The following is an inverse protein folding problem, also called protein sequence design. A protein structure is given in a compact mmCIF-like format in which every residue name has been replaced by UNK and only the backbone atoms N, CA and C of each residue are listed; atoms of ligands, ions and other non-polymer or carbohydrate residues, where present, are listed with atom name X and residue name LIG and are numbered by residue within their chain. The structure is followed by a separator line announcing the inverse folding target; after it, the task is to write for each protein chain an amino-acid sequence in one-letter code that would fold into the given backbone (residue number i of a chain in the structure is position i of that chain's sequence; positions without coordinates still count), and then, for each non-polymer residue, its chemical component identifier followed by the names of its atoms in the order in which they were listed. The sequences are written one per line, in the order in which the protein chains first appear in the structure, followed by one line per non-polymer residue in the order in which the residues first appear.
data_IF_569678351951
#
_entry.id   IF_569678351951
#
_cell.length_a   1.000
_cell.length_b   1.000
_cell.length_c   1.000
_cell.angle_alpha   90.00
_cell.angle_beta   90.00
_cell.angle_gamma   90.00
#
_symmetry.space_group_name_H-M   'P 1'
#
loop_
_entity.id
_entity.type
_entity.pdbx_description
1 polymer ?
#
# COMPACT_ATOMS: atom_id res chain seq x y z
N UNK A 1 -21.03 11.12 -11.12
CA UNK A 1 -20.35 10.25 -10.46
C UNK A 1 -21.14 10.15 -9.47
N UNK A 2 -21.28 8.47 -8.83
CA UNK A 2 -21.84 7.59 -8.14
C UNK A 2 -22.38 8.09 -6.77
N UNK A 3 -21.25 8.61 -6.14
CA UNK A 3 -21.35 9.06 -4.40
C UNK A 3 -20.79 10.44 -4.24
N UNK A 4 -20.63 11.26 -5.56
CA UNK A 4 -21.01 13.05 -5.23
C UNK A 4 -19.38 13.03 -4.89
N UNK A 5 -19.29 14.26 -4.05
CA UNK A 5 -18.09 14.88 -3.45
C UNK A 5 -17.40 13.95 -2.28
N UNK A 6 -16.55 12.95 -2.41
CA UNK A 6 -16.10 12.04 -1.58
C UNK A 6 -15.19 12.83 -0.42
N UNK A 7 -14.25 13.23 -1.29
CA UNK A 7 -13.04 14.38 -0.43
C UNK A 7 -12.84 15.98 -0.57
N UNK A 8 -11.99 16.88 -0.32
CA UNK A 8 -12.42 17.94 -0.35
C UNK A 8 -11.57 18.77 -1.39
N UNK A 9 -10.54 17.61 -2.53
CA UNK A 9 -10.27 18.11 -3.87
C UNK A 9 -10.69 16.89 -4.78
N UNK A 10 -10.97 17.80 -5.90
CA UNK A 10 -11.67 17.58 -7.24
C UNK A 10 -10.55 16.60 -7.50
N UNK A 11 -8.95 16.74 -7.54
CA UNK A 11 -8.24 15.87 -8.17
C UNK A 11 -8.44 14.13 -7.16
N UNK A 12 -7.98 14.37 -5.71
CA UNK A 12 -8.36 13.33 -5.26
C UNK A 12 -9.81 12.57 -5.35
N UNK A 13 -10.70 13.83 -5.62
CA UNK A 13 -11.77 12.67 -5.75
C UNK A 13 -12.03 11.61 -7.24
N UNK A 14 -11.45 12.16 -7.87
CA UNK A 14 -10.99 11.36 -9.60
C UNK A 14 -10.17 10.48 -9.08
N UNK A 15 -9.12 10.37 -8.44
CA UNK A 15 -8.23 9.10 -8.12
C UNK A 15 -9.39 8.44 -6.86
N UNK A 16 -9.77 8.63 -6.26
CA UNK A 16 -10.77 7.81 -5.62
C UNK A 16 -11.90 7.15 -6.46
N UNK A 17 -11.95 7.61 -7.92
CA UNK A 17 -13.12 6.95 -8.44
C UNK A 17 -12.58 6.09 -9.48
N UNK A 18 -11.44 6.45 -9.87
CA UNK A 18 -10.33 5.04 -10.03
C UNK A 18 -10.17 3.99 -10.05
N UNK A 19 -9.95 3.87 -8.32
CA UNK A 19 -9.79 2.80 -7.83
C UNK A 19 -11.03 1.98 -7.63
N UNK A 20 -11.98 2.90 -7.40
CA UNK A 20 -13.36 2.18 -7.09
C UNK A 20 -13.72 0.95 -8.72
N UNK A 21 -13.35 2.00 -9.93
CA UNK A 21 -12.75 1.32 -10.92
C UNK A 21 -13.11 -0.74 -10.92
N UNK A 22 -12.29 -0.57 -9.93
CA UNK A 22 -11.64 -2.21 -9.45
C UNK A 22 -11.97 -2.78 -8.26
N UNK A 23 -13.19 -2.47 -7.72
CA UNK A 23 -13.52 -2.92 -6.41
C UNK A 23 -15.66 -2.95 -6.53
N UNK A 24 -15.66 -3.73 -5.82
CA UNK A 24 -16.85 -4.14 -5.77
C UNK A 24 -18.19 -2.85 -4.95
N UNK A 25 -19.31 -2.82 -5.54
CA UNK A 25 -19.96 -1.98 -5.22
C UNK A 25 -19.73 -1.89 -3.22
N UNK A 26 -20.10 -2.70 -2.69
CA UNK A 26 -20.14 -2.81 -1.46
C UNK A 26 -18.76 -2.35 -0.50
N UNK A 27 -17.73 -2.58 -1.34
CA UNK A 27 -16.47 -1.92 -0.82
C UNK A 27 -16.10 -0.44 -1.05
N UNK A 28 -16.45 0.28 -2.20
CA UNK A 28 -16.52 1.31 -2.62
C UNK A 28 -17.57 2.12 -2.09
N UNK A 29 -18.49 1.79 -1.70
CA UNK A 29 -20.05 2.52 -0.33
C UNK A 29 -19.27 2.87 0.98
N UNK A 30 -18.79 1.98 1.46
CA UNK A 30 -17.73 1.60 2.55
C UNK A 30 -16.78 3.02 2.56
N UNK A 31 -15.93 2.86 1.56
CA UNK A 31 -14.47 3.57 1.85
C UNK A 31 -15.16 4.80 0.81
N UNK A 32 -16.43 5.58 0.57
CA UNK A 32 -17.09 6.37 0.24
C UNK A 32 -17.44 6.81 1.41
N UNK A 33 -18.15 6.17 2.55
CA UNK A 33 -18.46 6.79 3.67
C UNK A 33 -17.20 7.20 4.58
N UNK A 34 -15.80 6.08 4.20
CA UNK A 34 -14.76 6.84 5.19
C UNK A 34 -14.81 8.16 5.13
N UNK A 35 -14.04 8.13 3.67
CA UNK A 35 -13.50 9.52 3.57
C UNK A 35 -14.32 10.80 3.85
N UNK A 36 -16.03 10.69 3.46
CA UNK A 36 -16.92 11.66 3.97
C UNK A 36 -16.63 12.24 5.78
N UNK A 37 -16.34 10.78 6.23
CA UNK A 37 -16.47 10.63 7.61
C UNK A 37 -15.55 11.31 8.41
N UNK A 38 -13.95 11.54 8.00
CA UNK A 38 -12.92 11.73 8.17
C UNK A 38 -12.33 13.06 7.86
N UNK A 39 -11.84 13.75 9.01
CA UNK A 39 -11.62 15.09 8.61
C UNK A 39 -10.31 15.13 7.42
N UNK A 40 -10.53 15.86 6.74
CA UNK A 40 -10.17 16.31 5.07
C UNK A 40 -8.77 16.45 5.55
N UNK A 41 -7.79 16.83 6.59
CA UNK A 41 -6.79 17.19 6.69
C UNK A 41 -5.76 16.36 7.96
N UNK A 42 -6.35 15.17 7.90
CA UNK A 42 -5.67 13.72 8.69
C UNK A 42 -4.88 13.25 8.17
N UNK A 43 -3.92 12.75 8.48
CA UNK A 43 -3.16 11.75 8.00
C UNK A 43 -3.57 10.35 8.05
N UNK A 44 -4.88 10.30 8.74
CA UNK A 44 -5.93 9.31 8.58
C UNK A 44 -6.79 9.14 7.29
N UNK A 45 -6.85 10.28 6.48
CA UNK A 45 -7.37 10.69 4.91
C UNK A 45 -6.05 9.64 4.38
N UNK A 46 -5.48 9.98 3.90
CA UNK A 46 -3.85 9.47 3.22
C UNK A 46 -4.07 7.72 3.84
N UNK A 47 -3.68 7.83 4.93
CA UNK A 47 -3.80 6.13 5.46
C UNK A 47 -4.67 5.50 4.71
N UNK A 48 -5.99 5.73 4.33
CA UNK A 48 -7.26 5.43 4.04
C UNK A 48 -7.06 5.38 2.66
N UNK A 49 -6.58 6.25 1.82
CA UNK A 49 -6.44 6.33 0.62
C UNK A 49 -4.79 5.62 0.07
N UNK A 50 -4.38 5.12 1.03
CA UNK A 50 -3.38 4.15 0.51
C UNK A 50 -3.66 2.94 0.62
N UNK A 51 -4.39 2.74 0.95
CA UNK A 51 -5.20 1.30 1.70
C UNK A 51 -6.43 1.24 0.61
N UNK A 52 -7.16 2.11 0.03
CA UNK A 52 -7.35 2.08 -1.40
C UNK A 52 -6.96 1.68 -2.40
N UNK A 53 -5.89 2.20 -2.41
CA UNK A 53 -4.70 2.14 -3.66
C UNK A 53 -4.54 0.90 -3.52
N UNK A 54 -3.63 0.22 -2.64
CA UNK A 54 -3.68 -1.30 -2.44
C UNK A 54 -4.09 -2.16 -2.97
N UNK A 55 -5.69 -2.33 -2.44
CA UNK A 55 -7.00 -2.64 -2.79
C UNK A 55 -7.16 -2.75 -4.26
N UNK A 56 -7.19 -1.48 -4.67
CA UNK A 56 -7.27 -1.29 -6.16
C UNK A 56 -6.46 -1.53 -6.81
N UNK A 57 -5.26 -1.89 -6.65
CA UNK A 57 -4.24 -2.68 -7.37
C UNK A 57 -4.14 -3.93 -8.11
N UNK A 58 -4.55 -4.80 -6.57
CA UNK A 58 -4.84 -6.24 -6.68
C UNK A 58 -5.61 -6.23 -7.33
N UNK A 59 -7.00 -5.70 -7.33
CA UNK A 59 -8.45 -5.70 -8.28
C UNK A 59 -7.67 -5.66 -9.72
N UNK A 60 -7.49 -4.61 -9.99
CA UNK A 60 -6.64 -4.35 -11.21
C UNK A 60 -5.31 -5.34 -11.97
N UNK A 61 -5.11 -6.61 -10.74
CA UNK A 61 -4.41 -7.69 -11.56
C UNK A 61 -4.98 -8.46 -11.70
N UNK A 62 -6.54 -8.53 -11.41
CA UNK A 62 -7.69 -9.27 -11.89
C UNK A 62 -7.44 -10.16 -10.51
N UNK A 63 -7.49 -9.91 -9.03
CA UNK A 63 -7.55 -10.51 -7.91
C UNK A 63 -8.99 -9.93 -7.36
N UNK A 64 -9.66 -11.50 -6.68
CA UNK A 64 -11.01 -10.59 -6.26
C UNK A 64 -10.51 -10.73 -4.53
N UNK A 65 -10.53 -8.81 -4.36
CA UNK A 65 -10.11 -8.58 -3.38
C UNK A 65 -11.58 -8.19 -2.56
N UNK A 66 -11.78 -8.71 -1.49
CA UNK A 66 -12.24 -7.95 -0.52
C UNK A 66 -11.93 -6.97 0.84
N UNK A 67 -12.46 -5.84 1.26
CA UNK A 67 -11.94 -5.27 2.20
C UNK A 67 -12.35 -5.10 3.18
N UNK A 68 -11.69 -5.03 4.86
CA UNK A 68 -12.18 -5.72 5.98
C UNK A 68 -12.69 -6.93 6.31
N UNK A 69 -13.00 -7.76 5.22
CA UNK A 69 -13.68 -9.35 5.31
C UNK A 69 -13.47 -9.71 6.67
N UNK A 70 -14.59 -10.11 7.39
CA UNK A 70 -14.37 -11.50 8.25
C UNK A 70 -14.06 -12.47 8.56
N UNK A 71 -12.67 -12.56 8.58
CA UNK A 71 -12.37 -13.88 8.38
C UNK A 71 -11.99 -14.93 9.72
N UNK A 72 -13.30 -15.55 10.35
CA UNK A 72 -13.27 -15.94 11.88
C UNK A 72 -13.55 -14.79 12.57
N UNK A 73 -12.56 -14.36 13.46
CA UNK A 73 -12.34 -13.02 14.63
C UNK A 73 -11.46 -12.12 13.69
N UNK A 74 -11.09 -11.80 12.74
CA UNK A 74 -9.84 -10.82 12.35
C UNK A 74 -10.59 -10.25 10.89
N UNK A 75 -10.02 -9.16 11.06
CA UNK A 75 -10.70 -8.23 9.81
C UNK A 75 -9.39 -7.82 9.28
N UNK A 76 -8.09 -8.66 8.13
CA UNK A 76 -7.62 -8.31 7.52
C UNK A 76 -7.70 -7.22 6.60
N UNK A 77 -6.88 -6.08 6.36
CA UNK A 77 -7.05 -4.62 5.34
C UNK A 77 -7.84 -5.27 4.13
N UNK A 78 -7.07 -6.58 3.27
CA UNK A 78 -7.56 -6.85 2.34
C UNK A 78 -7.43 -8.36 2.22
N UNK A 79 -8.59 -9.22 2.06
CA UNK A 79 -8.85 -10.71 1.74
C UNK A 79 -8.89 -10.88 0.22
N UNK A 80 -8.12 -11.31 -0.17
CA UNK A 80 -8.24 -12.32 -1.55
C UNK A 80 -9.20 -13.68 -1.64
N UNK A 81 -10.46 -13.32 -2.80
CA UNK A 81 -11.35 -14.68 -2.64
C UNK A 81 -11.00 -15.65 -4.05
N UNK A 82 -11.60 -16.61 -4.04
CA UNK A 82 -11.89 -17.59 -5.20
C UNK A 82 -13.22 -16.73 -5.94
N UNK A 83 -13.47 -17.85 -7.14
CA UNK A 83 -14.90 -17.88 -7.47
C UNK A 83 -15.94 -18.17 -6.27
N UNK A 84 -16.07 -18.87 -5.19
CA UNK A 84 -16.78 -19.45 -3.99
C UNK A 84 -16.69 -18.68 -3.00
N UNK A 85 -16.27 -17.49 -2.65
CA UNK A 85 -15.86 -16.02 -1.97
C UNK A 85 -15.02 -16.48 -0.56
N UNK A 86 -14.55 -17.90 -0.98
CA UNK A 86 -12.98 -18.62 -0.16
C UNK A 86 -11.98 -17.79 -0.23
N UNK A 87 -12.04 -17.43 0.96
CA UNK A 87 -10.22 -16.40 1.03
C UNK A 87 -8.96 -17.09 0.73
N UNK A 88 -8.27 -17.11 0.04
CA UNK A 88 -7.36 -17.86 -0.66
C UNK A 88 -5.78 -16.69 -0.79
N UNK A 89 -6.00 -16.10 -0.10
CA UNK A 89 -5.10 -15.02 0.31
C UNK A 89 -5.43 -13.32 1.35
N UNK A 90 -4.33 -13.32 1.87
CA UNK A 90 -4.90 -12.03 3.30
C UNK A 90 -3.70 -10.97 2.18
N UNK A 91 -3.33 -9.33 2.50
CA UNK A 91 -2.65 -8.88 2.08
C UNK A 91 -2.72 -7.64 3.25
N UNK A 92 -1.90 -6.93 3.96
CA UNK A 92 -1.94 -6.27 4.72
C UNK A 92 -1.30 -4.78 4.38
N UNK A 93 -1.83 -3.96 5.17
CA UNK A 93 -1.37 -2.38 4.52
C UNK A 93 -0.21 -2.28 5.86
N UNK A 94 1.25 -1.71 5.49
CA UNK A 94 2.21 -0.85 6.57
C UNK A 94 2.08 0.76 5.90
N UNK A 95 1.95 1.63 6.31
CA UNK A 95 1.79 3.10 6.08
C UNK A 95 3.46 3.02 6.84
N UNK A 96 4.84 3.07 6.57
CA UNK A 96 5.65 3.36 6.98
C UNK A 96 5.70 4.82 6.74
N UNK A 97 5.83 5.91 7.87
CA UNK A 97 6.36 7.47 7.74
C UNK A 97 6.95 7.30 9.28
N UNK A 98 8.42 8.36 8.34
CA UNK A 98 9.49 8.66 9.37
C UNK A 98 8.72 9.57 10.49
N UNK A 99 9.54 9.67 11.50
CA UNK A 99 9.32 10.60 12.77
C UNK A 99 9.23 11.77 12.19
N UNK A 100 8.41 13.15 13.11
CA UNK A 100 8.34 14.23 12.50
C UNK A 100 10.02 15.36 12.32
N UNK A 101 10.81 14.57 13.49
CA UNK A 101 11.93 15.10 13.58
C UNK A 101 13.18 15.46 12.44
N UNK A 102 13.23 14.09 11.96
CA UNK A 102 13.76 13.66 10.43
C UNK A 102 12.84 14.05 9.65
N UNK A 103 11.68 14.26 9.20
CA UNK A 103 10.83 14.97 8.51
C UNK A 103 11.03 16.32 8.57
N UNK A 104 11.06 17.09 9.44
CA UNK A 104 11.63 18.51 9.69
C UNK A 104 12.99 18.51 9.38
N UNK A 105 13.90 18.52 9.88
CA UNK A 105 15.47 18.28 9.54
C UNK A 105 15.51 18.10 7.63
N UNK A 106 15.13 17.39 7.32
CA UNK A 106 14.70 16.99 5.70
C UNK A 106 14.06 18.05 5.26
N UNK A 107 12.88 18.78 5.47
CA UNK A 107 12.22 19.60 5.22
C UNK A 107 13.13 21.21 5.23
N UNK A 108 14.00 21.19 6.21
CA UNK A 108 15.15 22.67 6.45
C UNK A 108 15.91 22.15 5.46
N UNK A 109 16.63 20.92 5.18
CA UNK A 109 17.90 20.85 4.27
C UNK A 109 17.72 20.98 2.92
N UNK A 110 16.35 20.51 2.38
CA UNK A 110 15.50 21.21 0.96
C UNK A 110 15.48 22.68 0.97
N UNK A 111 14.80 23.16 1.54
CA UNK A 111 14.53 24.64 1.63
C UNK A 111 16.24 25.51 1.98
N UNK A 112 16.90 24.70 2.28
CA UNK A 112 18.31 25.47 2.54
C UNK A 112 18.93 25.31 1.16
N UNK A 113 19.22 24.14 0.65
CA UNK A 113 20.22 23.56 -0.64
C UNK A 113 19.56 23.32 -1.46
N UNK A 114 18.47 23.30 -2.05
CA UNK A 114 17.68 22.87 -2.80
C UNK A 114 17.39 21.29 -3.38
N UNK A 115 18.32 20.69 -2.35
CA UNK A 115 18.59 19.11 -2.54
C UNK A 115 18.71 18.57 -1.02
N UNK A 116 17.55 17.29 -0.81
CA UNK A 116 18.34 16.37 0.16
C UNK A 116 19.18 15.40 0.22
N UNK A 117 20.36 15.40 0.74
CA UNK A 117 21.23 14.61 0.68
C UNK A 117 21.39 14.24 2.04
N UNK A 118 20.72 13.17 2.55
CA UNK A 118 20.87 12.49 4.05
C UNK A 118 21.83 11.21 3.97
N UNK A 119 22.48 11.33 4.64
CA UNK A 119 23.56 10.12 4.45
C UNK A 119 22.93 9.11 5.53
N UNK A 120 23.41 7.59 4.97
CA UNK A 120 22.87 6.72 5.55
C UNK A 120 23.33 6.39 7.20
N UNK A 121 24.50 6.94 7.71
CA UNK A 121 25.17 6.37 9.00
C UNK A 121 24.02 7.31 9.74
N UNK A 122 23.15 8.48 9.51
CA UNK A 122 22.24 9.05 9.96
C UNK A 122 20.77 8.65 10.30
N UNK A 123 20.49 7.49 9.49
CA UNK A 123 19.44 6.74 9.07
C UNK A 123 19.10 5.38 9.90
N UNK A 124 20.09 4.88 10.69
CA UNK A 124 20.25 3.31 11.44
C UNK A 124 18.47 3.35 12.08
N UNK A 125 18.18 4.59 12.88
CA UNK A 125 17.38 4.23 13.61
C UNK A 125 15.79 3.92 12.73
N UNK A 126 15.89 4.67 11.72
CA UNK A 126 14.73 4.46 10.50
C UNK A 126 14.73 2.96 9.91
N UNK A 127 16.28 2.79 9.48
CA UNK A 127 16.20 1.32 8.95
C UNK A 127 15.53 0.20 10.37
N UNK A 128 15.81 0.54 11.42
CA UNK A 128 15.48 -0.25 12.69
C UNK A 128 13.95 -0.04 12.93
N UNK A 129 13.35 1.01 12.60
CA UNK A 129 11.82 1.21 12.33
C UNK A 129 11.19 0.33 11.77
N UNK A 130 11.71 0.74 10.39
CA UNK A 130 11.22 0.02 9.11
C UNK A 130 10.79 -1.53 9.76
N UNK A 131 12.27 -2.07 10.14
CA UNK A 131 12.18 -3.67 10.56
C UNK A 131 11.37 -4.17 10.91
N UNK A 132 11.38 -3.09 12.63
CA UNK A 132 9.94 -3.23 13.53
C UNK A 132 8.83 -3.22 12.74
N UNK A 133 9.03 -2.51 12.39
CA UNK A 133 7.15 -2.25 11.75
C UNK A 133 6.81 -3.72 10.47
N UNK A 134 7.83 -3.78 9.90
CA UNK A 134 7.76 -4.76 9.04
C UNK A 134 7.42 -5.93 9.69
N UNK A 135 8.00 -6.65 10.56
CA UNK A 135 8.19 -7.40 11.69
C UNK A 135 6.76 -7.45 12.81
N UNK A 136 6.30 -6.66 13.27
CA UNK A 136 5.29 -6.30 13.85
C UNK A 136 4.01 -7.25 12.88
N UNK A 137 3.86 -5.89 11.52
CA UNK A 137 3.13 -6.74 10.71
C UNK A 137 2.92 -8.33 10.15
N UNK A 138 4.05 -8.82 10.23
CA UNK A 138 4.31 -10.25 9.69
C UNK A 138 3.79 -11.26 10.80
N UNK A 139 3.75 -11.03 12.20
CA UNK A 139 3.27 -11.48 12.94
C UNK A 139 1.93 -11.77 13.52
N UNK A 140 1.00 -10.39 13.17
CA UNK A 140 -0.22 -10.04 13.33
C UNK A 140 -1.35 -11.37 13.10
N UNK A 141 -0.90 -11.91 11.64
CA UNK A 141 -1.84 -12.80 10.93
C UNK A 141 -1.41 -14.18 11.65
N UNK A 142 -0.61 -14.38 12.15
CA UNK A 142 1.12 -15.74 11.70
C UNK A 142 0.02 -17.33 11.65
N UNK A 143 -1.06 -17.64 13.05
CA UNK A 143 -1.79 -18.46 13.71
C UNK A 143 -2.88 -18.24 12.78
N UNK A 144 -3.47 -17.20 11.96
CA UNK A 144 -4.56 -17.17 10.84
C UNK A 144 -3.85 -18.02 9.98
N UNK A 145 -2.86 -17.37 9.30
CA UNK A 145 -2.00 -17.74 7.84
C UNK A 145 -2.25 -19.15 7.95
N UNK A 146 -1.70 -19.74 8.94
CA UNK A 146 -0.82 -21.17 9.03
C UNK A 146 -2.10 -21.92 9.19
N UNK A 147 -3.61 -21.66 9.96
CA UNK A 147 -4.63 -22.05 9.84
C UNK A 147 -5.28 -22.12 8.35
N UNK A 148 -5.39 -21.41 7.79
CA UNK A 148 -6.16 -21.41 6.42
C UNK A 148 -5.06 -21.66 5.07
N UNK A 149 -4.18 -21.79 5.57
CA UNK A 149 -2.83 -21.93 4.16
C UNK A 149 -2.67 -21.23 3.64
N UNK A 150 -3.17 -20.23 3.68
CA UNK A 150 -3.17 -19.53 1.98
C UNK A 150 -2.20 -17.91 2.47
N UNK A 151 -1.57 -17.70 1.30
CA UNK A 151 -0.70 -16.43 1.14
C UNK A 151 -1.05 -15.81 2.06
N UNK A 152 0.28 -14.98 2.53
CA UNK A 152 0.28 -13.53 3.41
C UNK A 152 1.14 -12.55 2.70
N UNK A 153 0.85 -11.13 2.16
CA UNK A 153 1.51 -10.45 1.85
C UNK A 153 1.38 -8.65 2.76
N UNK A 154 2.26 -8.47 2.80
CA UNK A 154 2.43 -7.38 3.24
C UNK A 154 2.72 -5.97 2.49
N UNK A 155 1.36 -5.17 2.57
CA UNK A 155 2.15 -3.80 1.85
C UNK A 155 2.71 -2.79 2.58
N UNK A 156 3.47 -2.48 1.56
CA UNK A 156 4.12 -1.35 2.48
C UNK A 156 4.03 0.19 1.43
N UNK A 157 3.64 0.95 1.83
CA UNK A 157 3.52 2.60 0.84
C UNK A 157 5.54 2.82 1.30
N UNK A 158 6.27 3.19 0.04
CA UNK A 158 7.36 3.93 0.32
C UNK A 158 6.86 5.67 -0.02
N UNK A 159 7.21 6.34 1.21
CA UNK A 159 6.76 7.40 0.64
C UNK A 159 8.45 8.56 0.23
N UNK A 160 8.74 8.88 -1.39
CA UNK A 160 9.97 9.14 -1.67
C UNK A 160 10.20 10.15 -1.15
N UNK A 161 9.68 11.01 -0.06
CA UNK A 161 9.60 12.32 0.94
C UNK A 161 10.89 11.90 1.86
N UNK A 162 10.93 10.68 2.07
CA UNK A 162 11.49 9.63 3.11
C UNK A 162 12.56 9.21 2.86
N UNK A 163 13.72 8.63 3.50
CA UNK A 163 15.16 8.50 3.30
C UNK A 163 15.08 7.21 3.34
N UNK A 164 13.82 6.18 3.29
CA UNK A 164 13.71 4.66 2.80
C UNK A 164 13.77 4.43 1.69
N UNK A 165 14.73 3.87 0.84
CA UNK A 165 14.34 3.67 -0.19
C UNK A 165 14.75 1.97 -0.43
N UNK A 166 14.29 1.24 -1.39
CA UNK A 166 14.23 0.11 -2.05
C UNK A 166 15.80 -0.95 -1.57
N UNK A 167 16.04 -0.24 -1.24
CA UNK A 167 17.75 -1.17 -0.97
C UNK A 167 17.75 -0.97 0.95
N UNK A 168 17.42 -0.15 1.55
CA UNK A 168 16.85 -0.43 3.17
C UNK A 168 16.18 -1.76 3.55
N UNK A 169 14.42 -1.69 2.47
CA UNK A 169 13.67 -2.49 2.29
C UNK A 169 14.37 -4.20 2.32
N UNK A 170 15.48 -3.69 1.41
CA UNK A 170 15.80 -4.89 1.10
C UNK A 170 16.76 -5.98 2.05
N UNK A 171 17.19 -4.14 2.78
CA UNK A 171 18.07 -5.04 3.53
C UNK A 171 17.27 -5.35 4.69
N UNK A 172 16.40 -5.50 5.13
CA UNK A 172 15.74 -5.85 6.39
C UNK A 172 14.67 -6.78 6.00
N UNK A 173 14.90 -7.40 4.69
CA UNK A 173 14.20 -8.76 4.08
C UNK A 173 15.22 -9.65 3.71
N UNK A 174 16.64 -9.58 3.46
CA UNK A 174 16.94 -10.37 3.13
C UNK A 174 18.43 -10.44 3.84
N UNK A 175 18.81 -9.59 4.74
CA UNK A 175 20.14 -9.92 5.92
C UNK A 175 20.38 -11.28 5.87
N UNK A 176 21.60 -11.58 6.11
CA UNK A 176 21.74 -13.11 6.23
C UNK A 176 22.00 -13.36 7.96
N UNK A 177 21.06 -14.66 8.24
CA UNK A 177 21.02 -15.14 9.40
C UNK A 177 19.79 -13.99 10.44
N UNK A 178 19.52 -13.27 9.55
CA UNK A 178 17.96 -11.91 10.61
C UNK A 178 16.92 -10.52 10.17
N UNK A 179 17.35 -11.71 8.46
CA UNK A 179 16.26 -11.16 7.21
C UNK A 179 15.11 -11.60 7.54
N UNK A 180 14.23 -10.73 7.44
CA UNK A 180 12.84 -11.15 7.90
C UNK A 180 12.21 -12.46 6.84
N UNK A 181 12.69 -12.67 5.74
CA UNK A 181 12.01 -13.38 5.08
C UNK A 181 12.38 -15.07 5.34
N UNK A 182 13.41 -15.23 6.18
CA UNK A 182 14.33 -16.08 6.67
C UNK A 182 13.38 -16.66 7.69
N UNK A 183 12.85 -15.42 8.49
CA UNK A 183 12.45 -15.45 9.67
C UNK A 183 11.23 -16.67 9.91
N UNK A 184 10.18 -15.10 8.65
CA UNK A 184 8.87 -15.34 8.68
C UNK A 184 8.30 -16.29 7.72
N UNK A 185 8.61 -17.55 7.84
CA UNK A 185 8.19 -18.29 6.27
C UNK A 185 6.89 -18.82 5.89
N UNK A 186 5.52 -17.97 6.47
CA UNK A 186 4.44 -18.27 6.06
C UNK A 186 4.29 -16.41 5.58
N UNK A 187 4.87 -15.85 5.49
CA UNK A 187 4.64 -14.62 4.52
C UNK A 187 5.27 -14.62 3.54
N UNK A 188 4.40 -14.58 2.37
CA UNK A 188 4.70 -14.71 0.62
C UNK A 188 5.62 -14.22 -0.14
N UNK A 189 5.27 -12.89 0.33
CA UNK A 189 6.66 -11.26 -0.09
C UNK A 189 5.59 -10.15 0.65
N UNK A 190 6.69 -9.10 -0.14
CA UNK A 190 6.05 -7.64 0.16
C UNK A 190 5.94 -7.20 -1.22
N UNK A 191 4.55 -6.40 -0.93
CA UNK A 191 3.97 -6.06 -2.65
C UNK A 191 4.58 -4.26 -1.73
N UNK A 192 5.99 -3.45 -2.27
CA UNK A 192 5.63 -2.18 -1.88
C UNK A 192 5.26 -1.11 -3.01
N UNK A 193 4.99 -0.03 -2.77
CA UNK A 193 4.67 1.01 -3.66
C UNK A 193 5.08 2.33 -3.08
N UNK A 194 5.18 3.22 -4.32
CA UNK A 194 5.12 4.48 -4.18
C UNK A 194 4.52 5.69 -5.25
N UNK A 195 4.58 6.75 -4.64
CA UNK A 195 3.78 7.56 -5.55
C UNK A 195 4.91 8.54 -6.54
N UNK A 196 4.72 8.68 -8.05
CA UNK A 196 5.47 9.17 -8.92
C UNK A 196 4.60 9.93 -9.96
N UNK A 197 4.62 11.44 -8.92
CA UNK A 197 3.44 12.31 -10.48
C UNK A 197 2.28 11.91 -10.82
N UNK A 198 1.64 11.81 -9.55
CA UNK A 198 0.01 11.02 -9.66
C UNK A 198 -0.15 9.77 -10.16
N UNK A 199 1.04 8.82 -10.43
CA UNK A 199 1.08 7.52 -10.66
C UNK A 199 1.50 6.39 -9.18
N UNK A 200 1.18 5.44 -9.51
CA UNK A 200 1.96 4.44 -8.28
C UNK A 200 2.15 3.22 -8.91
N UNK A 201 3.80 3.57 -8.56
CA UNK A 201 4.91 2.53 -8.72
C UNK A 201 4.91 1.45 -8.09
N UNK A 202 4.75 -0.12 -8.42
CA UNK A 202 4.39 -1.15 -7.87
C UNK A 202 5.70 -2.14 -7.33
N UNK A 203 6.27 -2.70 -6.81
CA UNK A 203 7.67 -3.61 -7.19
C UNK A 203 7.04 -4.50 -6.22
N UNK A 204 7.71 -6.26 -6.33
CA UNK A 204 7.21 -6.87 -5.43
C UNK A 204 8.78 -7.64 -5.04
N UNK A 205 8.92 -7.87 -3.39
CA UNK A 205 9.81 -8.59 -3.07
C UNK A 205 9.28 -10.08 -2.87
N UNK A 206 9.68 -10.91 -3.31
CA UNK A 206 9.68 -12.15 -3.34
C UNK A 206 9.71 -12.94 -1.90
N UNK A 207 9.17 -13.79 -0.89
CA UNK A 207 9.81 -14.50 0.11
C UNK A 207 10.55 -15.50 -0.57
N UNK A 208 11.52 -15.80 -0.60
CA UNK A 208 12.35 -17.30 -1.10
C UNK A 208 11.96 -18.74 -0.15
N UNK A 209 11.65 -18.22 1.12
CA UNK A 209 11.67 -19.42 2.20
C UNK A 209 10.19 -19.85 2.19
N UNK A 210 9.14 -18.58 0.90
CA UNK A 210 7.79 -18.77 1.76
C UNK A 210 7.66 -20.47 1.99
N UNK A 211 6.20 -20.50 2.47
CA UNK A 211 5.20 -21.75 2.70
C UNK A 211 4.16 -21.75 1.68
N UNK A 212 4.23 -20.29 1.52
CA UNK A 212 2.52 -20.37 0.19
C UNK A 212 3.44 -19.31 -0.31
N UNK A 213 3.45 -19.48 -1.93
CA UNK A 213 4.66 -18.42 -2.81
C UNK A 213 2.94 -17.83 -3.71
N UNK A 214 3.05 -16.42 -3.62
CA UNK A 214 1.81 -15.94 -4.71
C UNK A 214 2.93 -14.78 -5.71
N UNK A 215 2.29 -15.00 -7.16
CA UNK A 215 3.02 -14.37 -7.98
C UNK A 215 2.10 -12.83 -8.02
N UNK A 216 3.19 -11.64 -7.52
CA UNK A 216 2.29 -10.19 -8.03
C UNK A 216 2.90 -9.71 -8.88
N UNK A 217 2.91 -9.22 -10.01
CA UNK A 217 3.30 -8.58 -10.70
C UNK A 217 3.72 -7.27 -10.15
N UNK A 218 4.50 -6.44 -10.71
CA UNK A 218 5.41 -5.27 -10.04
C UNK A 218 4.19 -4.08 -11.53
N UNK A 219 4.64 -3.19 -11.50
CA UNK A 219 4.10 -1.80 -12.45
C UNK A 219 3.34 -0.88 -11.94
N UNK A 220 2.54 0.09 -13.03
CA UNK A 220 2.34 0.98 -12.52
C UNK A 220 0.97 1.45 -12.76
N UNK A 221 0.47 1.69 -11.41
CA UNK A 221 -0.84 2.15 -11.22
C UNK A 221 -1.65 3.51 -11.57
N UNK A 222 -1.99 3.85 -12.86
CA UNK A 222 -2.43 5.04 -12.94
C UNK A 222 -3.56 6.03 -12.55
N UNK A 223 -3.40 6.71 -11.99
CA UNK A 223 -4.52 7.80 -11.58
C UNK A 223 -5.45 8.57 -12.41
N UNK A 224 -4.62 8.99 -13.00
CA UNK A 224 -4.58 9.99 -14.49
C UNK A 224 -5.54 9.67 -15.35
N UNK A 225 -6.27 10.23 -16.18
CA UNK A 225 -6.98 9.95 -17.13
C UNK A 225 -6.09 9.30 -18.60
N UNK A 226 -6.63 8.60 -19.01
CA UNK A 226 -6.18 8.45 -20.32
C UNK A 226 -6.16 9.59 -21.28
N UNK A 227 -5.21 10.25 -21.82
CA UNK A 227 -5.22 11.08 -22.65
C UNK A 227 -5.61 10.90 -24.14
N UNK A 228 -6.84 10.69 -24.25
CA UNK A 228 -7.20 10.11 -25.17
C UNK A 228 -8.76 10.00 -25.20
N UNK A 229 -9.57 10.73 -25.97
CA UNK A 229 -11.11 11.14 -26.66
C UNK A 229 -11.24 11.94 -26.71
N UNK A 230 -10.97 13.37 -26.23
CA UNK A 230 -11.70 14.61 -26.41
C UNK A 230 -12.04 14.90 -28.13
N UNK A 231 -12.58 13.58 -29.20
CA UNK A 231 -12.46 14.28 -30.33
C UNK A 231 -13.75 15.28 -30.08
N UNK A 232 -13.38 16.43 -31.17
CA UNK A 232 -13.71 17.47 -30.61
C UNK A 232 -15.29 18.07 -30.89
N UNK A 233 -16.14 18.57 -29.89
CA UNK A 233 -17.43 18.99 -30.60
C UNK A 233 -17.27 20.58 -30.74
N UNK A 234 -17.67 20.08 -32.23
CA UNK A 234 -17.87 21.98 -32.77
C UNK A 234 -18.52 22.38 -32.02
N UNK A 235 -17.91 23.99 -32.23
CA UNK A 235 -19.12 25.25 -32.08
C UNK A 235 -19.67 25.19 -32.95
N UNK A 236 -21.45 25.22 -32.36
CA UNK A 236 -22.31 25.72 -33.23
C UNK A 236 -22.84 27.06 -31.76
#
# INVERSE_FOLDING_TARGET
MKYGQVAGSKKINYAIYRCFEHLCEEDQQRFAKRFREQPHDSNQIMHTFRELILGAYLGSCDFKVRHEYLVESKTPDWCILDNRSVVVGIAELLNFHIDEVTEGEIAKQVKAKGIAVYRQDENKNNIERLYYSIWDKMQKYQALIEKLSVPYIIGIFLDFKVVVDIEELRACLYRNGTGLFQMYRHVSGVLYFEENAGQYLFGYERNPNALRKVELPGGVFSLAPEQGSFKGAKSL
#
